data_IF_303621919254
#
_entry.id   IF_303621919254
#
_cell.length_a   1.000
_cell.length_b   1.000
_cell.length_c   1.000
_cell.angle_alpha   90.00
_cell.angle_beta   90.00
_cell.angle_gamma   90.00
#
_symmetry.space_group_name_H-M   'P 1'
#
loop_
_entity.id
_entity.type
_entity.pdbx_description
1 polymer ?
#
# COMPACT_ATOMS: atom_id res chain seq x y z
N UNK A 1 26.66 8.48 -3.40
CA UNK A 1 25.64 8.82 -4.42
C UNK A 1 24.49 8.01 -5.40
N UNK A 2 23.30 7.99 -5.21
CA UNK A 2 22.41 6.98 -5.08
C UNK A 2 21.99 6.97 -6.73
N UNK A 3 22.18 7.96 -7.53
CA UNK A 3 21.57 8.29 -8.90
C UNK A 3 20.63 9.52 -8.79
N UNK A 4 19.82 9.20 -10.48
CA UNK A 4 18.83 11.07 -10.19
C UNK A 4 17.96 10.51 -8.78
N UNK A 5 17.90 11.93 -8.62
CA UNK A 5 16.11 11.65 -7.86
C UNK A 5 15.57 11.88 -9.30
N UNK A 6 14.17 11.07 -9.34
CA UNK A 6 13.23 11.22 -10.58
C UNK A 6 12.57 12.25 -10.23
N UNK A 7 12.47 13.53 -10.73
CA UNK A 7 12.19 14.56 -10.63
C UNK A 7 10.16 14.45 -10.99
N UNK A 8 9.32 15.12 -9.67
CA UNK A 8 8.10 14.86 -10.32
C UNK A 8 8.27 15.53 -11.56
N UNK A 9 7.45 15.07 -12.84
CA UNK A 9 7.17 15.28 -13.82
C UNK A 9 6.66 16.63 -13.80
N UNK A 10 6.31 17.32 -14.85
CA UNK A 10 5.52 18.57 -14.73
C UNK A 10 3.91 18.08 -14.65
N UNK A 11 3.69 17.89 -13.52
CA UNK A 11 2.07 17.42 -13.42
C UNK A 11 1.68 18.27 -12.47
N UNK A 12 0.03 18.64 -12.44
CA UNK A 12 -0.29 19.24 -11.10
C UNK A 12 -0.75 18.03 -10.29
N UNK A 13 -0.36 17.30 -10.41
CA UNK A 13 -0.70 16.59 -8.90
C UNK A 13 0.37 15.47 -8.20
N UNK A 14 1.40 15.95 -8.62
CA UNK A 14 2.62 15.61 -7.68
C UNK A 14 2.95 14.42 -7.90
N UNK A 15 2.62 13.41 -8.87
CA UNK A 15 3.04 12.20 -9.12
C UNK A 15 4.48 11.78 -9.27
N UNK A 16 5.07 11.20 -8.71
CA UNK A 16 6.57 10.52 -8.58
C UNK A 16 6.68 9.44 -9.05
N UNK A 17 6.26 9.17 -10.16
CA UNK A 17 6.36 7.66 -10.85
C UNK A 17 6.93 7.42 -12.37
N UNK A 18 7.53 6.91 -12.76
CA UNK A 18 8.32 6.83 -14.13
C UNK A 18 6.97 6.90 -15.17
N UNK A 19 6.79 7.56 -16.20
CA UNK A 19 5.54 8.02 -17.34
C UNK A 19 4.28 8.03 -16.51
N UNK A 20 4.45 9.30 -15.19
CA UNK A 20 3.25 9.50 -14.93
C UNK A 20 2.50 10.97 -16.04
N UNK A 21 1.07 10.60 -15.61
CA UNK A 21 -0.07 11.22 -16.45
C UNK A 21 0.82 12.91 -16.02
N UNK A 22 1.00 13.66 -16.87
CA UNK A 22 1.29 15.16 -16.94
C UNK A 22 0.67 16.14 -17.42
N UNK A 23 -0.61 15.75 -17.91
CA UNK A 23 -1.90 16.16 -18.14
C UNK A 23 -3.08 15.06 -18.46
N UNK A 24 -4.52 15.93 -18.25
CA UNK A 24 -5.94 15.09 -18.59
C UNK A 24 -5.88 15.11 -20.61
N UNK A 25 -6.31 14.13 -21.30
CA UNK A 25 -6.78 14.16 -22.84
C UNK A 25 -7.83 13.58 -22.81
N UNK A 26 -8.86 13.69 -23.84
CA UNK A 26 -9.76 13.27 -24.24
C UNK A 26 -9.51 12.10 -24.98
N UNK A 27 -9.58 10.72 -24.69
CA UNK A 27 -9.37 9.53 -25.41
C UNK A 27 -7.93 8.88 -25.14
N UNK A 28 -7.19 9.68 -23.74
CA UNK A 28 -6.40 8.76 -22.80
C UNK A 28 -6.48 8.50 -21.70
N UNK A 29 -6.07 7.70 -20.86
CA UNK A 29 -6.03 7.51 -19.50
C UNK A 29 -6.07 8.77 -18.62
N UNK A 30 -7.20 9.18 -18.31
CA UNK A 30 -7.03 10.01 -16.98
C UNK A 30 -7.05 10.05 -15.86
N UNK A 31 -6.40 11.24 -15.00
CA UNK A 31 -6.81 11.17 -13.51
C UNK A 31 -7.07 12.04 -13.21
N UNK A 32 -8.36 11.98 -11.78
CA UNK A 32 -9.25 12.59 -11.44
C UNK A 32 -9.01 12.52 -9.40
N UNK A 33 -8.62 13.62 -9.28
CA UNK A 33 -8.61 13.44 -7.65
C UNK A 33 -9.75 13.76 -7.14
N UNK A 34 -10.16 13.06 -6.37
CA UNK A 34 -11.82 13.12 -5.16
C UNK A 34 -11.32 13.41 -3.70
N UNK A 35 -12.11 13.54 -3.16
CA UNK A 35 -12.18 13.77 -1.59
C UNK A 35 -13.47 12.90 -1.59
N UNK A 36 -13.47 12.34 0.04
CA UNK A 36 -14.24 11.96 0.59
C UNK A 36 -14.45 11.46 2.03
N UNK A 37 -15.40 11.15 2.34
CA UNK A 37 -15.70 11.55 4.15
C UNK A 37 -15.49 9.67 4.08
N UNK A 38 -14.74 9.47 5.00
CA UNK A 38 -14.76 8.13 5.87
C UNK A 38 -14.99 8.35 7.40
N UNK A 39 -15.91 8.07 7.70
CA UNK A 39 -16.00 8.16 9.25
C UNK A 39 -15.83 9.29 9.67
N UNK A 40 -15.80 10.24 9.65
CA UNK A 40 -15.59 11.47 9.57
C UNK A 40 -14.45 12.65 8.93
N UNK A 41 -13.38 11.78 8.51
CA UNK A 41 -11.92 12.00 8.42
C UNK A 41 -12.40 12.24 6.73
N UNK A 42 -12.11 13.18 6.24
CA UNK A 42 -11.71 13.56 4.81
C UNK A 42 -10.29 12.74 4.21
N UNK A 43 -10.73 11.76 3.32
CA UNK A 43 -10.11 10.75 2.45
C UNK A 43 -9.57 11.58 1.16
N UNK A 44 -8.34 12.10 0.62
CA UNK A 44 -7.95 12.22 -0.71
C UNK A 44 -7.71 11.10 -1.08
N UNK A 45 -7.70 10.96 -3.06
CA UNK A 45 -7.44 10.04 -3.63
C UNK A 45 -7.49 10.83 -5.06
N UNK A 46 -6.72 9.59 -5.64
CA UNK A 46 -7.14 10.01 -7.17
C UNK A 46 -7.67 8.61 -7.59
N UNK A 47 -8.51 8.67 -8.44
CA UNK A 47 -8.97 7.35 -9.27
C UNK A 47 -8.87 7.86 -10.93
N UNK A 48 -8.20 6.98 -11.61
CA UNK A 48 -7.95 6.93 -12.81
C UNK A 48 -8.91 5.94 -13.73
N UNK A 49 -8.86 6.71 -15.08
CA UNK A 49 -9.67 6.16 -16.07
C UNK A 49 -9.22 5.58 -17.27
N UNK A 50 -9.98 4.51 -17.98
CA UNK A 50 -9.33 4.22 -19.03
C UNK A 50 -9.69 4.89 -20.03
N UNK A 51 -8.78 4.97 -21.20
CA UNK A 51 -8.90 5.64 -22.21
C UNK A 51 -10.03 5.90 -23.27
N UNK A 52 -10.84 4.52 -23.35
CA UNK A 52 -12.26 4.73 -23.68
C UNK A 52 -13.44 4.44 -22.67
N UNK A 53 -13.16 5.30 -21.70
CA UNK A 53 -14.06 5.53 -20.40
C UNK A 53 -15.04 6.07 -20.81
N UNK A 54 -16.56 5.55 -21.06
CA UNK A 54 -17.56 6.22 -21.09
C UNK A 54 -18.39 5.25 -20.24
N UNK A 55 -19.12 6.12 -19.40
CA UNK A 55 -19.89 5.65 -18.23
C UNK A 55 -21.18 5.44 -18.63
N UNK A 56 -21.91 6.29 -19.79
CA UNK A 56 -22.92 6.11 -20.26
C UNK A 56 -23.46 4.76 -20.98
N UNK A 57 -22.33 3.91 -21.73
CA UNK A 57 -22.35 3.01 -22.54
C UNK A 57 -21.90 1.85 -21.98
N UNK A 58 -20.98 1.61 -20.83
CA UNK A 58 -20.19 0.52 -20.16
C UNK A 58 -20.00 0.34 -18.69
N UNK A 59 -20.32 -0.42 -18.16
CA UNK A 59 -19.61 -0.86 -16.84
C UNK A 59 -18.21 -1.38 -17.18
N UNK A 60 -17.18 -0.74 -15.85
CA UNK A 60 -16.27 -1.33 -15.89
C UNK A 60 -15.79 -2.48 -14.54
N UNK A 61 -15.26 -3.15 -14.26
CA UNK A 61 -14.03 -3.18 -13.13
C UNK A 61 -13.68 -2.43 -12.80
N UNK A 62 -13.53 -2.23 -11.23
CA UNK A 62 -12.67 -1.55 -10.17
C UNK A 62 -11.48 -2.16 -9.43
N UNK A 63 -10.27 -1.46 -9.55
CA UNK A 63 -9.71 -1.96 -8.27
C UNK A 63 -9.26 -1.20 -7.61
N UNK A 64 -8.73 -1.51 -6.25
CA UNK A 64 -8.44 -0.24 -5.48
C UNK A 64 -7.24 -0.73 -4.89
N UNK A 65 -6.43 0.32 -4.46
CA UNK A 65 -4.98 0.21 -4.61
C UNK A 65 -4.55 0.35 -3.14
N UNK A 66 -3.91 -0.19 -2.13
CA UNK A 66 -3.46 -0.10 -1.27
C UNK A 66 -2.08 0.32 -1.04
N UNK A 67 -1.77 1.68 -0.75
CA UNK A 67 -0.12 1.72 -0.69
C UNK A 67 0.51 1.35 0.38
N UNK A 68 1.97 1.45 0.13
CA UNK A 68 3.07 0.72 1.22
C UNK A 68 2.83 2.09 2.84
N UNK A 69 3.64 1.05 3.56
CA UNK A 69 3.75 1.82 4.75
C UNK A 69 4.49 3.07 4.75
N UNK A 70 4.32 4.54 4.73
CA UNK A 70 5.21 5.31 4.88
C UNK A 70 4.78 5.86 3.42
N UNK A 71 4.35 5.45 2.39
CA UNK A 71 3.98 5.83 1.29
C UNK A 71 2.61 6.85 0.78
N UNK A 72 2.83 7.16 -0.28
CA UNK A 72 1.70 8.08 -0.58
C UNK A 72 0.56 7.09 -2.28
N UNK A 73 -0.27 8.40 -2.21
CA UNK A 73 -1.05 7.99 -3.52
C UNK A 73 -0.38 8.46 -4.96
N UNK A 74 0.36 9.51 -4.65
CA UNK A 74 1.63 10.36 -5.59
C UNK A 74 2.76 8.92 -5.71
N UNK A 75 3.01 8.08 -5.31
CA UNK A 75 3.87 7.11 -5.20
C UNK A 75 3.38 5.88 -6.49
N UNK A 76 4.22 4.43 -5.50
CA UNK A 76 3.82 3.03 -6.16
C UNK A 76 2.18 2.75 -6.53
N UNK A 77 1.68 3.20 -5.45
CA UNK A 77 0.33 3.16 -5.79
C UNK A 77 -0.31 3.70 -6.79
N UNK A 78 0.14 4.91 -7.41
CA UNK A 78 -0.44 5.34 -8.01
C UNK A 78 0.13 4.92 -9.70
N UNK A 79 1.40 4.32 -9.44
CA UNK A 79 2.49 4.08 -10.90
C UNK A 79 1.16 2.86 -11.36
N UNK A 80 0.38 1.63 -10.30
CA UNK A 80 -0.29 0.28 -10.83
C UNK A 80 -1.53 1.14 -10.80
N UNK A 81 -2.03 2.18 -9.83
CA UNK A 81 -3.68 2.49 -10.42
C UNK A 81 -3.53 3.20 -11.91
N UNK A 82 -2.33 3.83 -12.73
CA UNK A 82 -2.32 4.20 -14.09
C UNK A 82 -2.15 3.11 -15.19
N UNK A 83 -1.36 1.92 -14.42
CA UNK A 83 -0.86 0.61 -15.63
C UNK A 83 -2.71 0.35 -15.52
N UNK A 84 -2.97 0.22 -14.67
CA UNK A 84 -4.00 -0.86 -14.74
C UNK A 84 -4.84 -0.11 -15.16
N UNK A 85 -5.69 1.12 -15.02
CA UNK A 85 -6.14 1.70 -15.86
C UNK A 85 -6.15 1.98 -17.76
N UNK A 86 -4.82 1.75 -18.01
CA UNK A 86 -4.35 1.61 -19.15
C UNK A 86 -4.88 0.05 -19.70
N UNK A 87 -5.02 -0.63 -19.02
CA UNK A 87 -5.80 -2.01 -18.80
C UNK A 87 -7.46 -2.15 -18.70
N UNK A 88 -8.01 -1.34 -18.78
CA UNK A 88 -9.57 -0.90 -19.15
C UNK A 88 -9.77 -1.38 -17.65
N UNK A 89 -9.71 -0.75 -16.35
CA UNK A 89 -10.29 -1.17 -15.07
C UNK A 89 -10.05 0.51 -14.62
N UNK A 90 -10.91 1.05 -13.84
CA UNK A 90 -10.88 2.12 -12.92
C UNK A 90 -10.82 2.13 -11.60
N UNK A 91 -9.51 2.79 -11.80
CA UNK A 91 -8.78 2.52 -10.09
C UNK A 91 -8.65 3.36 -9.11
N UNK A 92 -8.21 3.51 -8.13
CA UNK A 92 -8.40 4.18 -7.09
C UNK A 92 -7.40 4.27 -6.13
N UNK A 93 -6.34 4.88 -6.17
CA UNK A 93 -5.11 5.03 -4.85
C UNK A 93 -5.83 6.33 -3.34
N UNK A 94 -5.85 5.78 -2.32
CA UNK A 94 -6.28 6.52 -1.74
C UNK A 94 -4.85 6.62 -0.84
N UNK A 95 -4.85 7.88 -0.13
CA UNK A 95 -3.97 8.16 1.39
C UNK A 95 -4.26 7.71 2.44
N UNK A 96 -3.97 6.91 3.08
CA UNK A 96 -4.46 5.91 4.62
C UNK A 96 -4.80 7.67 5.14
N UNK A 97 -5.93 7.10 6.11
CA UNK A 97 -6.24 8.35 7.44
C UNK A 97 -5.23 8.51 8.66
N UNK A 98 -5.04 10.10 8.42
CA UNK A 98 -3.83 10.64 9.37
C UNK A 98 -2.57 10.37 8.37
N UNK A 99 -2.71 10.56 7.57
CA UNK A 99 -1.32 10.10 6.42
C UNK A 99 -1.38 11.06 5.15
N UNK A 100 -0.73 11.15 4.28
CA UNK A 100 -0.66 12.35 3.16
C UNK A 100 -1.75 13.14 3.54
N UNK A 101 -2.09 13.30 2.33
CA UNK A 101 -3.42 14.53 2.18
C UNK A 101 -4.63 14.10 2.73
N UNK A 102 -4.65 13.19 3.33
CA UNK A 102 -6.12 12.65 4.10
C UNK A 102 -5.85 13.32 5.47
N UNK A 103 -7.47 13.40 5.87
CA UNK A 103 -7.38 14.11 7.24
C UNK A 103 -6.81 13.34 8.17
N UNK A 104 -7.28 13.41 9.82
CA UNK A 104 -7.23 12.57 10.62
C UNK A 104 -5.94 13.41 11.92
N UNK A 105 -6.49 13.46 13.07
CA UNK A 105 -5.55 14.25 13.95
C UNK A 105 -5.38 13.08 14.90
N UNK A 106 -4.28 12.94 16.10
CA UNK A 106 -2.59 12.53 15.59
C UNK A 106 -2.45 12.71 14.44
N UNK A 107 -1.56 13.62 13.41
CA UNK A 107 -1.17 13.26 12.16
C UNK A 107 -0.13 12.16 12.36
N UNK A 108 0.12 10.73 11.48
CA UNK A 108 0.34 9.65 11.39
C UNK A 108 0.12 8.83 12.75
N UNK A 109 -0.82 8.75 13.24
CA UNK A 109 -1.49 7.66 13.79
C UNK A 109 -1.33 6.37 12.71
N UNK A 110 -1.10 5.34 12.77
CA UNK A 110 -0.64 4.34 11.74
C UNK A 110 -0.88 3.12 12.58
N UNK A 111 -2.38 2.54 12.94
CA UNK A 111 -3.60 1.57 13.13
C UNK A 111 -4.06 0.59 12.33
N UNK A 112 -3.64 -0.62 12.56
CA UNK A 112 -4.15 -1.62 11.38
C UNK A 112 -5.50 -1.66 11.00
N UNK A 113 -6.30 -1.50 12.13
CA UNK A 113 -7.98 -0.83 12.09
C UNK A 113 -7.90 0.09 11.19
N UNK A 114 -7.47 1.18 11.46
CA UNK A 114 -7.61 2.30 10.44
C UNK A 114 -7.26 2.37 8.84
N UNK A 115 -6.08 1.56 8.72
CA UNK A 115 -5.58 0.76 7.61
C UNK A 115 -6.82 -0.02 6.84
N UNK A 116 -6.71 -0.86 7.44
CA UNK A 116 -8.12 -1.67 6.98
C UNK A 116 -9.49 -1.23 6.83
N UNK A 117 -9.99 -0.22 7.83
CA UNK A 117 -11.05 0.72 7.34
C UNK A 117 -10.46 1.49 5.97
N UNK A 118 -10.08 2.20 5.19
CA UNK A 118 -9.19 3.14 4.56
C UNK A 118 -9.63 2.02 3.28
N UNK A 119 -9.45 0.98 3.06
CA UNK A 119 -9.14 0.17 1.95
C UNK A 119 -10.96 -0.39 1.87
N UNK A 120 -11.61 -0.70 3.08
CA UNK A 120 -12.97 -0.66 2.99
C UNK A 120 -13.68 0.34 2.33
N UNK A 121 -13.20 1.70 2.69
CA UNK A 121 -13.75 3.13 2.24
C UNK A 121 -13.33 2.72 0.79
N UNK A 122 -11.92 2.56 0.42
CA UNK A 122 -11.73 2.95 -0.92
C UNK A 122 -13.09 2.26 -2.02
N UNK A 123 -13.35 1.01 -1.44
CA UNK A 123 -14.56 0.31 -2.13
C UNK A 123 -15.61 1.10 -1.58
N UNK A 124 -15.59 1.36 -0.38
CA UNK A 124 -17.15 2.31 -0.79
C UNK A 124 -17.22 3.28 -1.90
N UNK A 125 -16.52 4.11 -1.36
CA UNK A 125 -16.55 5.30 -2.72
C UNK A 125 -16.35 4.68 -4.11
N UNK A 126 -15.62 3.41 -4.32
CA UNK A 126 -15.67 3.21 -6.03
C UNK A 126 -16.89 2.72 -6.49
N UNK A 127 -17.76 2.24 -5.97
CA UNK A 127 -18.26 0.98 -5.88
C UNK A 127 -19.61 1.67 -6.17
N UNK A 128 -19.74 3.31 -6.21
CA UNK A 128 -20.42 4.26 -6.76
C UNK A 128 -20.13 5.36 -7.79
N UNK A 129 -18.88 4.74 -8.24
CA UNK A 129 -18.43 5.86 -9.33
C UNK A 129 -18.61 6.20 -10.37
N UNK A 130 -19.40 6.73 -11.26
CA UNK A 130 -19.61 6.58 -12.65
C UNK A 130 -19.18 5.40 -13.37
N UNK A 131 -19.56 4.55 -14.31
CA UNK A 131 -19.15 3.54 -14.67
C UNK A 131 -18.19 2.11 -13.81
N UNK A 132 -18.78 2.45 -13.53
CA UNK A 132 -18.06 1.28 -12.09
C UNK A 132 -19.15 0.12 -11.96
N UNK A 133 -19.35 -0.99 -12.12
CA UNK A 133 -19.20 -2.58 -12.03
C UNK A 133 -19.04 -2.62 -10.62
N UNK A 134 -20.23 -2.95 -9.32
CA UNK A 134 -19.92 -3.27 -8.34
C UNK A 134 -19.50 -4.20 -7.93
N UNK A 135 -20.04 -5.18 -8.91
CA UNK A 135 -20.05 -6.64 -7.98
C UNK A 135 -18.81 -7.15 -9.26
N UNK A 136 -17.59 -6.45 -9.90
CA UNK A 136 -16.31 -6.73 -10.22
C UNK A 136 -15.68 -5.49 -9.75
N UNK A 137 -15.32 -5.73 -8.47
CA UNK A 137 -14.55 -4.83 -7.69
C UNK A 137 -13.13 -6.00 -6.88
N UNK A 138 -12.01 -5.70 -7.23
CA UNK A 138 -10.82 -6.25 -7.18
C UNK A 138 -10.07 -5.37 -6.32
N UNK A 139 -9.15 -5.75 -5.47
CA UNK A 139 -8.00 -5.52 -4.67
C UNK A 139 -6.52 -5.57 -4.67
N UNK A 140 -5.69 -4.44 -4.44
CA UNK A 140 -4.25 -5.03 -4.62
C UNK A 140 -3.54 -3.81 -3.68
N UNK A 141 -2.81 -4.55 -2.74
CA UNK A 141 -1.80 -4.04 -1.66
C UNK A 141 -0.13 -4.03 -1.79
N UNK A 142 0.12 -3.16 -1.59
CA UNK A 142 1.37 -3.23 -1.74
C UNK A 142 2.17 -3.38 -0.36
N UNK A 143 3.62 -4.12 0.06
CA UNK A 143 4.03 -3.69 1.20
C UNK A 143 2.97 -3.66 2.18
N UNK A 144 3.26 -3.17 3.19
CA UNK A 144 1.99 -3.04 4.27
C UNK A 144 0.76 -2.95 4.49
N UNK A 145 0.51 -2.20 2.84
CA UNK A 145 -0.74 -1.90 2.01
C UNK A 145 -1.24 -3.18 1.62
N UNK A 146 -0.38 -4.20 0.94
CA UNK A 146 -0.52 -6.02 0.76
C UNK A 146 -1.16 -6.29 2.07
N UNK A 147 -0.66 -6.34 3.81
CA UNK A 147 -0.76 -6.97 4.43
C UNK A 147 -1.72 -6.72 4.84
N UNK A 148 -2.42 -5.15 4.89
CA UNK A 148 -3.69 -4.67 5.35
C UNK A 148 -4.82 -5.05 4.52
N UNK A 149 -4.27 -5.02 3.02
CA UNK A 149 -5.19 -5.72 2.33
C UNK A 149 -5.73 -7.19 2.37
N UNK A 150 -5.17 -7.54 2.73
CA UNK A 150 -4.92 -8.78 3.58
C UNK A 150 -6.22 -8.38 4.69
N UNK A 151 -6.42 -8.36 5.17
CA UNK A 151 -7.12 -8.07 6.35
C UNK A 151 -8.31 -7.61 6.18
N UNK A 152 -8.27 -6.59 5.18
CA UNK A 152 -9.80 -5.90 4.67
C UNK A 152 -10.40 -7.34 4.30
N UNK A 153 -9.87 -8.44 3.36
CA UNK A 153 -10.54 -9.44 2.08
C UNK A 153 -10.89 -10.59 3.12
N UNK A 154 -10.38 -10.50 4.56
CA UNK A 154 -11.08 -11.14 5.53
C UNK A 154 -12.45 -11.63 5.34
N UNK A 155 -13.00 -10.44 5.33
CA UNK A 155 -14.34 -10.02 5.63
C UNK A 155 -15.21 -9.02 4.55
N UNK A 156 -14.38 -8.56 4.23
CA UNK A 156 -15.00 -7.75 3.16
C UNK A 156 -15.38 -8.55 1.77
N UNK A 157 -16.58 -9.06 1.25
CA UNK A 157 -16.87 -9.70 0.53
C UNK A 157 -16.85 -9.15 -0.84
N UNK A 158 -17.27 -7.83 -0.96
CA UNK A 158 -17.31 -7.12 -1.85
C UNK A 158 -16.00 -6.99 -3.19
N UNK A 159 -14.54 -7.39 -2.50
CA UNK A 159 -13.30 -7.74 -3.24
C UNK A 159 -13.44 -9.33 -3.93
N UNK A 160 -13.96 -9.13 -5.18
CA UNK A 160 -13.92 -10.79 -5.28
C UNK A 160 -12.81 -11.67 -6.22
N UNK A 161 -11.34 -10.60 -6.14
CA UNK A 161 -9.93 -10.85 -6.38
C UNK A 161 -9.15 -10.06 -5.54
N UNK A 162 -8.16 -10.47 -5.01
CA UNK A 162 -6.92 -9.93 -4.14
C UNK A 162 -5.84 -10.27 -4.81
N UNK A 163 -5.18 -9.51 -4.61
CA UNK A 163 -3.71 -9.32 -5.19
C UNK A 163 -2.93 -8.61 -4.17
N UNK A 164 -1.54 -9.31 -4.11
CA UNK A 164 -0.51 -8.56 -3.17
C UNK A 164 1.08 -8.40 -3.80
N UNK A 165 1.35 -7.29 -3.50
CA UNK A 165 2.99 -7.00 -3.84
C UNK A 165 3.63 -6.85 -2.87
N UNK A 166 5.01 -7.83 -2.68
CA UNK A 166 5.79 -7.69 -1.50
C UNK A 166 5.18 -7.28 -0.46
N UNK A 167 4.25 -8.26 -0.21
CA UNK A 167 4.01 -7.92 1.03
C UNK A 167 4.02 -7.86 2.71
N UNK A 168 3.93 -6.96 3.13
CA UNK A 168 4.57 -6.83 4.50
C UNK A 168 3.57 -6.76 5.68
N UNK A 169 3.95 -7.63 6.68
CA UNK A 169 3.27 -8.01 7.94
C UNK A 169 3.52 -6.76 9.09
N UNK A 170 2.72 -5.77 8.74
CA UNK A 170 3.28 -4.31 9.74
C UNK A 170 3.00 -4.96 11.25
N UNK A 171 2.12 -5.83 11.84
CA UNK A 171 2.19 -6.54 13.19
C UNK A 171 3.40 -7.11 13.40
N UNK A 172 3.30 -7.91 12.82
CA UNK A 172 4.91 -9.18 12.58
C UNK A 172 5.98 -8.53 12.81
N UNK A 173 6.52 -7.45 12.37
CA UNK A 173 8.15 -6.70 12.02
C UNK A 173 7.67 -5.71 12.98
N UNK A 174 6.75 -4.96 13.76
CA UNK A 174 6.56 -4.05 14.61
C UNK A 174 6.78 -4.73 16.12
N UNK A 175 6.45 -6.06 16.11
CA UNK A 175 6.10 -6.78 17.05
C UNK A 175 7.63 -7.08 17.34
N UNK A 176 8.26 -8.16 16.22
CA UNK A 176 9.58 -9.39 16.37
C UNK A 176 10.69 -8.55 15.97
N UNK A 177 10.78 -7.52 15.63
CA UNK A 177 11.65 -7.05 14.50
C UNK A 177 11.60 -7.51 12.86
N UNK A 178 12.08 -6.90 12.30
CA UNK A 178 12.67 -7.52 10.97
C UNK A 178 13.17 -9.01 11.26
N UNK A 179 13.24 -10.00 10.54
CA UNK A 179 13.07 -11.22 10.32
C UNK A 179 13.61 -11.84 11.71
N UNK A 180 12.28 -11.49 12.72
CA UNK A 180 11.69 -11.98 14.24
C UNK A 180 12.86 -11.79 14.98
N UNK A 181 14.21 -10.50 14.40
CA UNK A 181 15.44 -10.25 15.00
C UNK A 181 15.43 -9.20 16.65
N UNK A 182 14.14 -8.98 17.16
CA UNK A 182 13.75 -7.85 18.30
C UNK A 182 12.95 -8.55 19.56
N UNK A 183 13.00 -9.77 19.23
CA UNK A 183 11.85 -10.52 20.33
C UNK A 183 12.17 -10.24 21.74
N UNK A 184 13.69 -9.96 22.45
CA UNK A 184 13.60 -9.96 23.19
C UNK A 184 13.88 -8.38 24.21
N UNK A 185 13.07 -7.35 23.09
CA UNK A 185 12.59 -6.10 23.60
C UNK A 185 11.42 -5.93 23.47
N UNK A 186 10.44 -6.87 23.52
CA UNK A 186 8.94 -6.77 22.94
C UNK A 186 8.81 -5.75 24.11
N UNK A 187 8.59 -6.53 25.35
CA UNK A 187 7.93 -5.46 26.69
C UNK A 187 8.13 -4.22 26.65
N UNK A 188 9.17 -4.13 26.44
CA UNK A 188 9.90 -2.88 26.73
C UNK A 188 9.33 -1.71 25.87
N UNK A 189 9.62 -2.10 24.38
CA UNK A 189 8.54 -1.07 23.29
C UNK A 189 7.05 -1.28 23.45
N UNK A 190 6.65 -1.94 23.95
CA UNK A 190 4.84 -2.12 24.39
C UNK A 190 4.89 -1.13 25.82
N UNK A 191 5.71 -1.43 26.94
CA UNK A 191 5.96 -0.19 28.00
C UNK A 191 6.29 1.38 27.46
N UNK A 192 6.93 1.46 26.04
CA UNK A 192 7.27 3.04 25.47
C UNK A 192 6.10 3.75 25.07
N UNK A 193 5.03 2.51 24.03
CA UNK A 193 4.05 2.67 23.69
C UNK A 193 3.16 3.30 24.76
N UNK A 194 3.00 2.18 25.46
CA UNK A 194 1.79 3.23 26.86
C UNK A 194 1.96 4.53 27.35
N UNK A 195 3.55 4.45 27.69
CA UNK A 195 3.86 5.80 27.84
C UNK A 195 3.39 6.76 27.87
N UNK A 196 3.79 6.60 25.79
CA UNK A 196 3.67 7.60 24.75
C UNK A 196 2.13 8.24 24.51
N UNK A 197 1.12 7.08 24.90
CA UNK A 197 -0.36 7.37 25.18
C UNK A 197 -0.66 8.22 26.54
N UNK A 198 0.08 7.47 27.72
CA UNK A 198 0.09 8.25 29.24
C UNK A 198 -0.03 10.05 28.69
N UNK A 199 1.33 10.20 28.16
CA UNK A 199 1.80 11.57 28.10
C UNK A 199 0.89 12.22 26.77
N UNK A 200 0.61 11.48 26.44
CA UNK A 200 -0.96 12.39 24.86
C UNK A 200 -1.75 12.95 26.47
N UNK A 201 -2.17 11.72 26.56
CA UNK A 201 -3.55 12.20 27.37
C UNK A 201 -3.53 12.72 28.62
N UNK A 202 -1.86 13.10 29.26
CA UNK A 202 -1.94 13.61 30.80
C UNK A 202 -1.27 15.14 30.29
N UNK A 203 -0.68 15.58 28.97
CA UNK A 203 -0.13 16.84 28.97
C UNK A 203 -0.63 17.22 27.56
N UNK A 204 -0.92 16.58 26.22
CA UNK A 204 -1.25 16.58 25.13
C UNK A 204 -0.12 16.16 24.37
N UNK A 205 0.78 15.92 24.60
CA UNK A 205 2.31 15.69 23.95
C UNK A 205 2.37 14.70 23.14
N UNK A 206 2.44 14.48 21.67
CA UNK A 206 2.58 13.40 21.04
C UNK A 206 4.06 13.11 20.82
N UNK A 207 4.47 11.76 21.31
CA UNK A 207 5.16 11.18 20.95
C UNK A 207 5.34 10.56 19.21
N UNK A 208 6.83 10.63 18.99
CA UNK A 208 6.40 10.06 17.59
C UNK A 208 7.86 8.66 17.77
N UNK A 209 7.58 7.82 16.48
CA UNK A 209 8.93 7.37 16.06
C UNK A 209 9.19 6.78 14.82
N UNK A 210 9.70 6.22 14.16
CA UNK A 210 10.19 5.74 12.80
C UNK A 210 10.73 6.82 12.19
N UNK A 211 11.44 8.15 12.73
CA UNK A 211 11.50 8.71 11.52
C UNK A 211 12.92 8.29 10.82
N UNK A 212 13.00 8.60 9.53
CA UNK A 212 14.21 7.92 8.68
C UNK A 212 14.86 8.74 8.04
N UNK A 213 15.90 10.29 8.80
CA UNK A 213 16.46 11.40 8.41
C UNK A 213 17.71 10.57 8.52
N UNK A 214 18.13 9.82 7.36
CA UNK A 214 19.31 9.39 7.58
C UNK A 214 20.65 9.86 6.66
N UNK A 215 21.44 10.13 6.77
CA UNK A 215 22.73 10.48 5.52
C UNK A 215 23.00 9.15 4.22
N UNK A 216 23.44 10.00 3.33
CA UNK A 216 23.75 8.96 2.92
C UNK A 216 24.77 8.14 3.00
N UNK A 217 25.79 8.40 3.84
CA UNK A 217 26.78 6.87 4.41
C UNK A 217 26.21 6.29 5.61
N UNK A 218 25.13 6.95 6.09
CA UNK A 218 23.81 5.84 6.83
C UNK A 218 23.11 4.97 6.65
N UNK A 219 22.95 5.25 4.91
CA UNK A 219 22.05 4.67 4.29
C UNK A 219 22.68 3.70 3.67
N UNK A 220 23.69 4.07 3.26
CA UNK A 220 24.57 2.64 2.68
C UNK A 220 25.35 1.97 3.75
N UNK A 221 25.12 1.73 4.95
CA UNK A 221 25.66 0.89 6.22
C UNK A 221 24.38 0.21 6.59
N UNK A 222 23.20 0.55 6.10
CA UNK A 222 22.01 -0.32 6.72
C UNK A 222 22.10 -1.48 6.13
N UNK A 223 21.89 -2.79 7.05
CA UNK A 223 22.09 -3.89 6.73
C UNK A 223 21.26 -5.00 6.04
N UNK A 224 20.18 -4.55 5.89
CA UNK A 224 19.17 -5.03 4.87
C UNK A 224 18.93 -4.12 3.46
N UNK A 225 18.43 -5.36 2.68
CA UNK A 225 18.15 -4.64 1.52
C UNK A 225 16.86 -3.91 1.61
N UNK A 226 16.34 -4.36 1.92
CA UNK A 226 14.59 -3.82 2.77
C UNK A 226 15.21 -1.60 2.76
N UNK A 227 15.58 -2.03 3.97
CA UNK A 227 15.65 -0.89 4.77
C UNK A 227 16.92 0.32 4.22
N UNK A 228 18.23 -0.49 3.01
CA UNK A 228 18.63 0.26 2.69
C UNK A 228 18.08 0.95 1.00
N UNK A 229 17.54 -0.09 0.24
CA UNK A 229 16.80 0.48 -0.93
C UNK A 229 15.77 1.00 -0.48
N UNK A 230 14.73 0.71 0.05
CA UNK A 230 13.52 1.91 1.16
C UNK A 230 13.85 3.10 1.24
N UNK A 231 15.16 3.38 2.01
CA UNK A 231 15.47 4.80 2.33
C UNK A 231 15.61 5.35 1.14
N UNK A 232 16.37 4.91 0.04
CA UNK A 232 16.43 5.57 -1.12
C UNK A 232 15.76 6.04 -2.26
N UNK A 233 14.71 5.21 -1.79
CA UNK A 233 13.75 4.75 -2.37
C UNK A 233 12.51 6.37 -2.08
N UNK A 234 12.07 6.42 -0.96
CA UNK A 234 11.32 7.18 -0.08
C UNK A 234 11.99 8.43 -0.11
N UNK A 235 13.93 8.86 0.70
CA UNK A 235 13.93 9.54 0.66
C UNK A 235 14.83 10.63 -0.42
N UNK A 236 15.02 9.89 -1.26
CA UNK A 236 15.80 10.30 -2.45
C UNK A 236 15.55 10.46 -4.17
N UNK A 237 14.99 8.97 -4.93
CA UNK A 237 15.01 9.13 -5.77
C UNK A 237 13.44 8.96 -6.07
N UNK A 238 12.41 8.88 -5.44
CA UNK A 238 10.81 8.79 -5.41
C UNK A 238 10.49 9.43 -4.02
N UNK A 239 10.96 10.42 -3.75
CA UNK A 239 10.68 11.11 -2.43
C UNK A 239 9.14 11.96 -2.72
N UNK A 240 8.98 12.32 -1.68
CA UNK A 240 7.22 13.18 -1.64
C UNK A 240 7.52 13.89 -0.54
N UNK A 241 6.73 15.03 -0.56
CA UNK A 241 6.52 16.55 0.42
C UNK A 241 5.61 15.26 1.94
N UNK A 242 4.55 14.37 1.02
CA UNK A 242 4.15 14.10 2.24
C UNK A 242 4.21 12.57 2.53
N UNK A 243 5.48 11.93 2.08
CA UNK A 243 5.59 10.14 2.45
C UNK A 243 6.76 10.78 3.77
N UNK A 244 6.12 9.90 4.76
CA UNK A 244 7.26 9.51 5.74
C UNK A 244 6.75 8.19 6.42
N UNK A 245 8.21 7.33 7.13
CA UNK A 245 8.05 6.68 7.96
C UNK A 245 7.87 7.23 9.04
N UNK A 246 7.24 8.15 9.64
CA UNK A 246 7.63 8.77 10.75
C UNK A 246 5.71 8.51 11.51
N UNK A 247 5.31 7.99 12.48
CA UNK A 247 3.50 7.50 13.09
C UNK A 247 4.12 7.40 14.74
N UNK A 248 2.75 7.79 15.23
CA UNK A 248 2.92 7.81 16.54
C UNK A 248 3.30 6.99 17.08
N UNK A 249 3.94 6.88 18.33
CA UNK A 249 4.58 5.79 19.33
C UNK A 249 3.49 4.88 19.63
N UNK A 250 2.52 5.75 20.16
CA UNK A 250 1.25 5.14 20.91
C UNK A 250 0.95 3.88 19.58
N UNK A 251 0.60 3.59 18.56
CA UNK A 251 0.34 3.30 17.72
C UNK A 251 0.86 1.91 17.58
N UNK A 252 1.94 1.46 18.49
CA UNK A 252 2.55 0.44 18.64
C UNK A 252 1.78 -0.67 19.11
N UNK A 253 1.03 0.05 20.43
CA UNK A 253 -0.12 -0.63 21.55
C UNK A 253 -0.86 -1.53 20.20
N UNK A 254 -1.68 -0.88 19.16
CA UNK A 254 -2.08 -1.79 18.42
C UNK A 254 -1.35 -2.62 17.21
N UNK A 255 -0.29 -1.89 16.56
CA UNK A 255 0.64 -2.38 15.42
C UNK A 255 1.32 -3.92 16.58
N UNK A 256 1.51 -3.62 17.26
CA UNK A 256 2.86 -4.95 17.92
C UNK A 256 1.59 -6.38 18.41
N UNK A 257 0.20 -6.03 18.83
CA UNK A 257 -0.62 -7.10 18.79
C UNK A 257 -1.82 -7.18 17.69
N UNK A 258 -1.49 -7.04 16.55
CA UNK A 258 -1.84 -7.87 15.27
C UNK A 258 -0.90 -8.21 14.34
N UNK A 259 -1.34 -9.24 13.77
CA UNK A 259 -0.58 -10.10 12.93
C UNK A 259 -1.83 -9.93 11.28
N UNK A 260 -0.96 -9.99 10.28
CA UNK A 260 -1.39 -10.16 8.53
C UNK A 260 -2.07 -11.46 8.23
N UNK A 261 -1.51 -12.31 9.16
CA UNK A 261 -2.27 -13.68 8.36
C UNK A 261 -3.02 -14.06 9.90
N UNK A 262 -3.61 -13.65 11.02
CA UNK A 262 -4.71 -13.74 11.93
C UNK A 262 -5.61 -14.02 11.32
N UNK A 263 -6.48 -14.91 11.21
CA UNK A 263 -7.68 -15.84 10.78
C UNK A 263 -7.53 -15.53 9.18
N UNK A 264 -6.78 -15.36 8.59
CA UNK A 264 -6.27 -15.54 7.26
C UNK A 264 -6.88 -16.60 6.15
N UNK A 265 -7.66 -17.67 6.41
CA UNK A 265 -8.44 -18.80 6.09
C UNK A 265 -9.68 -17.83 5.74
N UNK A 266 -10.34 -17.16 6.52
CA UNK A 266 -11.60 -16.28 6.50
C UNK A 266 -11.23 -15.86 4.51
N UNK A 267 -10.09 -15.69 4.05
CA UNK A 267 -10.05 -15.26 2.84
C UNK A 267 -10.63 -16.42 1.96
N UNK A 268 -11.64 -16.08 0.93
CA UNK A 268 -12.41 -16.92 0.25
C UNK A 268 -12.24 -16.72 -1.26
N UNK A 269 -11.70 -15.12 -1.53
CA UNK A 269 -11.47 -15.14 -3.09
C UNK A 269 -10.26 -15.55 -3.74
N UNK A 270 -10.29 -15.65 -5.05
CA UNK A 270 -8.81 -15.92 -5.51
C UNK A 270 -8.33 -14.98 -5.00
N UNK A 271 -6.64 -15.82 -4.62
CA UNK A 271 -5.75 -14.93 -4.33
C UNK A 271 -4.57 -14.72 -5.13
N UNK A 272 -3.63 -14.08 -5.78
CA UNK A 272 -2.44 -13.69 -6.29
C UNK A 272 -1.57 -12.89 -5.17
N UNK A 273 -0.37 -13.69 -4.97
CA UNK A 273 0.78 -13.28 -4.12
C UNK A 273 1.75 -12.71 -5.02
N UNK A 274 2.42 -11.55 -5.00
CA UNK A 274 3.99 -11.45 -5.61
C UNK A 274 4.98 -11.03 -5.35
N UNK A 275 5.76 -11.89 -5.32
CA UNK A 275 7.56 -11.10 -4.28
C UNK A 275 8.28 -11.47 -5.74
N UNK A 276 9.43 -10.46 -5.23
CA UNK A 276 10.81 -11.09 -6.28
C UNK A 276 11.39 -11.60 -5.41
N UNK A 277 11.88 -12.87 -6.05
CA UNK A 277 12.71 -13.80 -5.35
C UNK A 277 14.38 -13.67 -4.88
N UNK A 278 14.49 -12.22 -4.31
CA UNK A 278 15.73 -11.63 -3.94
C UNK A 278 15.56 -11.10 -3.27
N UNK A 279 13.63 -11.18 -2.46
CA UNK A 279 13.07 -9.90 -1.33
C UNK A 279 13.83 -10.63 -0.04
N UNK A 280 14.44 -9.76 0.62
CA UNK A 280 14.27 -10.42 2.50
C UNK A 280 13.18 -10.35 2.90
N UNK A 281 12.15 -10.04 2.45
CA UNK A 281 10.40 -9.86 3.16
C UNK A 281 9.91 -10.85 2.58
N UNK A 282 10.46 -12.08 1.59
CA UNK A 282 9.79 -13.12 0.69
C UNK A 282 9.30 -13.78 1.84
N UNK A 283 9.69 -13.93 3.34
CA UNK A 283 9.53 -14.75 4.60
C UNK A 283 8.20 -14.49 4.81
N UNK A 284 7.45 -13.39 5.02
CA UNK A 284 6.13 -12.94 5.02
C UNK A 284 5.17 -13.52 4.20
N UNK A 285 5.31 -13.47 2.86
CA UNK A 285 4.55 -13.35 1.29
C UNK A 285 4.39 -15.39 1.94
N UNK A 286 5.75 -15.89 1.54
CA UNK A 286 5.40 -17.36 1.93
C UNK A 286 4.42 -17.97 2.97
N UNK A 287 4.95 -17.19 4.63
CA UNK A 287 4.34 -17.57 5.07
C UNK A 287 2.78 -17.19 5.34
N UNK A 288 2.23 -16.11 4.68
CA UNK A 288 0.77 -15.73 4.54
C UNK A 288 -0.01 -16.58 3.15
N UNK A 289 0.99 -16.64 2.42
CA UNK A 289 0.64 -17.64 1.21
C UNK A 289 0.30 -19.21 1.95
N UNK A 290 0.89 -19.25 2.82
CA UNK A 290 0.97 -20.94 3.58
C UNK A 290 -0.40 -21.07 4.36
N UNK A 291 -0.72 -19.81 4.62
CA UNK A 291 -1.66 -20.21 5.81
C UNK A 291 -3.28 -19.39 5.19
N UNK A 292 -2.71 -18.91 4.08
CA UNK A 292 -4.34 -18.46 3.26
C UNK A 292 -4.96 -19.98 2.67
N UNK A 293 -5.52 -20.78 3.60
CA UNK A 293 -6.12 -22.13 3.39
C UNK A 293 -7.49 -22.07 2.73
N UNK A 294 -8.63 -20.80 2.84
CA UNK A 294 -9.39 -20.48 2.83
C UNK A 294 -10.05 -20.52 1.67
N UNK A 295 -8.86 -20.56 0.89
CA UNK A 295 -9.19 -20.65 -0.74
C UNK A 295 -8.04 -21.45 -1.38
N UNK A 296 -8.57 -22.19 -2.40
CA UNK A 296 -8.13 -23.20 -3.56
C UNK A 296 -6.88 -22.41 -4.31
N UNK A 297 -7.82 -21.05 -4.90
CA UNK A 297 -7.95 -20.44 -6.00
C UNK A 297 -6.74 -19.51 -5.58
N UNK A 298 -5.48 -20.14 -5.89
CA UNK A 298 -4.22 -19.18 -4.85
C UNK A 298 -3.24 -19.54 -6.07
N UNK A 299 -2.33 -18.20 -6.35
CA UNK A 299 -1.01 -18.28 -7.06
C UNK A 299 0.29 -17.12 -6.26
N UNK A 300 1.01 -18.32 -6.26
CA UNK A 300 2.52 -17.20 -5.94
C UNK A 300 3.23 -17.31 -7.16
N UNK A 301 3.35 -15.97 -7.35
CA UNK A 301 4.12 -15.25 -8.66
C UNK A 301 5.39 -14.74 -8.03
N UNK A 302 6.87 -15.30 -8.59
CA UNK A 302 7.74 -15.08 -8.17
C UNK A 302 8.81 -13.79 -9.31
N UNK A 303 9.11 -12.69 -8.92
CA UNK A 303 9.73 -11.99 -10.01
C UNK A 303 11.48 -12.10 -9.85
N UNK A 304 11.68 -12.86 -11.08
CA UNK A 304 13.25 -12.93 -10.98
C UNK A 304 14.02 -12.49 -10.98
N UNK A 305 14.95 -12.19 -10.02
CA UNK A 305 16.35 -10.91 -9.61
C UNK A 305 15.60 -9.81 -8.97
N UNK A 306 14.77 -9.53 -8.51
CA UNK A 306 14.17 -8.61 -8.08
C UNK A 306 14.23 -8.65 -6.69
N UNK A 307 14.44 -7.40 -5.89
CA UNK A 307 14.50 -7.77 -4.36
C UNK A 307 12.74 -6.77 -4.20
N UNK A 308 12.98 -6.53 -2.47
CA UNK A 308 11.11 -5.69 -2.22
C UNK A 308 10.94 -4.39 -2.88
N UNK A 309 12.19 -3.78 -2.80
CA UNK A 309 12.18 -2.24 -3.21
C UNK A 309 11.91 -2.00 -4.81
N UNK A 310 12.90 -2.78 -5.47
CA UNK A 310 13.14 -2.82 -6.93
C UNK A 310 11.57 -3.42 -7.98
N UNK A 311 10.50 -3.78 -6.64
CA UNK A 311 9.22 -4.57 -7.54
C UNK A 311 8.66 -3.33 -7.65
N UNK A 312 8.90 -1.90 -6.84
CA UNK A 312 8.20 -1.30 -6.65
C UNK A 312 8.17 -0.10 -8.37
N UNK A 313 9.79 -0.56 -9.04
CA UNK A 313 10.14 1.24 -10.08
C UNK A 313 10.57 0.38 -11.27
N UNK A 314 11.19 -0.70 -10.82
CA UNK A 314 12.53 -1.20 -12.02
C UNK A 314 10.82 -1.97 -13.51
N UNK A 315 11.30 -0.92 -14.47
CA UNK A 315 10.35 -1.26 -15.73
C UNK A 315 10.39 -2.65 -15.83
N UNK A 316 11.27 -3.29 -16.51
CA UNK A 316 10.95 -4.87 -16.52
C UNK A 316 10.48 -5.72 -15.36
N UNK A 317 10.44 -5.44 -14.00
CA UNK A 317 9.92 -5.89 -13.08
C UNK A 317 8.27 -5.07 -12.91
N UNK A 318 8.03 -4.06 -13.25
CA UNK A 318 6.47 -3.68 -12.87
C UNK A 318 6.32 -4.25 -14.28
N UNK A 319 6.63 -4.37 -15.42
CA UNK A 319 6.02 -4.92 -16.75
C UNK A 319 5.42 -6.26 -16.42
N UNK A 320 6.42 -6.97 -15.56
CA UNK A 320 5.99 -8.45 -15.54
C UNK A 320 4.75 -8.37 -14.50
N UNK A 321 4.80 -7.44 -13.69
CA UNK A 321 3.60 -7.43 -12.67
C UNK A 321 2.68 -6.94 -12.81
N UNK A 322 2.64 -6.38 -14.00
CA UNK A 322 1.30 -5.68 -14.57
C UNK A 322 0.66 -6.35 -14.96
N UNK A 323 1.88 -7.29 -16.55
CA UNK A 323 1.19 -7.96 -17.20
C UNK A 323 0.55 -9.16 -16.56
N UNK A 324 0.82 -9.83 -15.13
CA UNK A 324 0.67 -10.87 -14.16
C UNK A 324 -1.07 -10.39 -13.45
N UNK A 325 -0.92 -9.34 -13.02
CA UNK A 325 -2.18 -8.62 -12.47
C UNK A 325 -3.18 -8.64 -13.44
N UNK A 326 -2.88 -8.01 -14.59
CA UNK A 326 -3.96 -7.83 -15.76
C UNK A 326 -4.68 -9.69 -16.30
N UNK A 327 -3.92 -10.83 -16.23
CA UNK A 327 -4.47 -11.97 -16.21
C UNK A 327 -5.10 -12.05 -15.34
N UNK A 328 -4.59 -11.97 -14.00
CA UNK A 328 -5.08 -12.29 -12.71
C UNK A 328 -6.54 -11.76 -12.89
N UNK A 329 -6.73 -10.61 -12.81
CA UNK A 329 -7.92 -9.48 -12.59
C UNK A 329 -8.62 -9.97 -13.65
N UNK A 330 -8.56 -9.95 -15.29
CA UNK A 330 -9.14 -10.63 -15.86
C UNK A 330 -9.84 -11.57 -16.04
N UNK A 331 -9.11 -12.42 -15.21
CA UNK A 331 -9.94 -14.21 -15.37
C UNK A 331 -11.25 -14.23 -14.54
N UNK A 332 -10.69 -13.47 -13.21
CA UNK A 332 -11.25 -13.04 -11.63
C UNK A 332 -12.47 -12.03 -11.90
N UNK A 333 -12.50 -11.03 -12.13
CA UNK A 333 -13.65 -10.29 -12.36
C UNK A 333 -14.64 -10.15 -13.43
#
# INVERSE_FOLDING_TARGET
NFGSVLKAQDNPWGLVYENAITENTPGKVNIHPVTYNLDGIEIAANVYTHADYNPQEKQYPAIIIAHPNGGTKEQVAGLFAQRMAEKGYITIAADASYQGASGGEPRHTDKPYFRINDINGMADYISKYPGVDPQRIGAFGICGGGGYTLGAAKNDKRFKAVATLSMFNSGRVRRNGFMDSAMPTIQQRLKEASDAREKRVTTGEIVFTGDMNLTDEEIEKLPFDLYREGAIYYNRTHAHPNSTFRYTMESLMDLMSWDATDQINLINAPLLMMAGNKADTFYMTSDAFEKATGTTDKELFLIPGATHIQTYYVPEYVDQEVNKLTEFFGKKL
#
